data_IF_765022987367
#
_entry.id   IF_765022987367
#
_cell.length_a   1.000
_cell.length_b   1.000
_cell.length_c   1.000
_cell.angle_alpha   90.00
_cell.angle_beta   90.00
_cell.angle_gamma   90.00
#
_symmetry.space_group_name_H-M   'P 1'
#
loop_
_entity.id
_entity.type
_entity.pdbx_description
1 polymer ?
#
# COMPACT_ATOMS: atom_id res chain seq x y z
N UNK A 1 -23.45 3.51 -12.10
CA UNK A 1 -22.36 3.46 -11.12
C UNK A 1 -21.78 4.89 -10.86
N UNK A 2 -21.01 5.47 -9.88
CA UNK A 2 -20.60 6.46 -9.47
C UNK A 2 -18.96 6.32 -9.24
N UNK A 3 -18.42 6.55 -10.39
CA UNK A 3 -16.94 6.10 -10.88
C UNK A 3 -15.68 7.36 -9.74
N UNK A 4 -16.45 8.83 -9.66
CA UNK A 4 -16.08 9.88 -9.61
C UNK A 4 -16.66 10.49 -8.24
N UNK A 5 -17.11 9.37 -7.31
CA UNK A 5 -17.59 9.38 -6.10
C UNK A 5 -16.83 8.51 -5.56
N UNK A 6 -16.47 7.14 -5.81
CA UNK A 6 -15.88 6.17 -6.02
C UNK A 6 -14.34 6.60 -5.45
N UNK A 7 -13.97 7.37 -6.66
CA UNK A 7 -12.71 8.06 -6.56
C UNK A 7 -11.86 8.89 -5.30
N UNK A 8 -13.05 9.96 -5.52
CA UNK A 8 -13.14 10.63 -4.34
C UNK A 8 -13.26 10.27 -2.73
N UNK A 9 -13.92 9.14 -2.89
CA UNK A 9 -13.88 8.68 -1.12
C UNK A 9 -12.39 7.80 -1.05
N UNK A 10 -11.87 6.85 -2.02
CA UNK A 10 -10.70 6.30 -1.86
C UNK A 10 -9.58 6.35 -1.93
N UNK A 11 -9.63 7.41 -2.91
CA UNK A 11 -8.06 8.20 -3.19
C UNK A 11 -7.03 7.91 -2.05
N UNK A 12 -7.21 8.21 -1.37
CA UNK A 12 -6.59 8.46 -0.22
C UNK A 12 -6.26 7.16 0.14
N UNK A 13 -6.82 6.40 0.30
CA UNK A 13 -6.46 4.96 0.37
C UNK A 13 -5.79 4.23 -0.69
N UNK A 14 -5.91 4.52 -1.52
CA UNK A 14 -4.88 4.25 -2.97
C UNK A 14 -3.67 4.67 -2.90
N UNK A 15 -3.81 5.81 -2.58
CA UNK A 15 -2.30 6.86 -2.72
C UNK A 15 -1.47 6.41 -1.32
N UNK A 16 -2.05 6.04 -0.11
CA UNK A 16 -0.97 5.71 0.82
C UNK A 16 -1.00 4.48 0.85
N UNK A 17 -1.29 2.97 -0.09
CA UNK A 17 -0.64 1.69 -0.41
C UNK A 17 0.21 1.99 -1.15
N UNK A 18 -0.28 2.88 -2.18
CA UNK A 18 0.96 3.09 -3.27
C UNK A 18 2.39 3.39 -2.66
N UNK A 19 2.15 4.54 -1.90
CA UNK A 19 3.20 4.96 -0.93
C UNK A 19 3.97 3.95 -0.27
N UNK A 20 3.15 2.54 0.70
CA UNK A 20 3.23 1.82 0.96
C UNK A 20 5.02 1.02 0.23
N UNK A 21 4.01 0.61 -0.73
CA UNK A 21 4.70 0.26 -2.16
C UNK A 21 6.38 0.81 -2.17
N UNK A 22 5.85 2.18 -2.72
CA UNK A 22 7.01 2.28 -3.93
C UNK A 22 8.00 3.48 -3.03
N UNK A 23 7.13 4.15 -1.66
CA UNK A 23 8.12 4.94 -1.21
C UNK A 23 8.94 6.19 -1.72
N UNK A 24 7.76 6.33 -3.00
CA UNK A 24 7.92 8.02 -3.99
C UNK A 24 6.90 8.35 -4.48
N UNK A 25 6.59 9.37 -4.06
CA UNK A 25 5.48 10.60 -4.25
C UNK A 25 5.42 10.51 -5.92
N UNK A 26 6.06 10.46 -6.58
CA UNK A 26 5.83 10.29 -8.03
C UNK A 26 5.34 9.26 -8.40
N UNK A 27 5.99 8.32 -8.11
CA UNK A 27 5.16 6.79 -8.45
C UNK A 27 4.24 6.43 -7.99
N UNK A 28 3.64 6.96 -7.08
CA UNK A 28 2.46 6.89 -5.96
C UNK A 28 1.45 7.85 -7.02
N UNK A 29 1.92 8.43 -7.26
CA UNK A 29 1.15 9.46 -8.06
C UNK A 29 0.45 8.96 -9.28
N UNK A 30 1.63 7.95 -10.37
CA UNK A 30 1.44 7.28 -11.72
C UNK A 30 0.76 6.19 -11.34
N UNK A 31 0.97 5.23 -10.17
CA UNK A 31 0.03 4.31 -9.93
C UNK A 31 -1.51 4.57 -9.60
N UNK A 32 -1.95 5.92 -8.76
CA UNK A 32 -2.92 6.49 -8.50
C UNK A 32 -3.90 6.88 -9.72
N UNK A 33 -3.50 7.41 -10.76
CA UNK A 33 -3.77 7.41 -12.57
C UNK A 33 -4.11 6.31 -13.21
N UNK A 34 -3.27 5.05 -12.90
CA UNK A 34 -3.37 4.26 -13.46
C UNK A 34 -4.59 3.49 -12.69
N UNK A 35 -4.95 3.38 -11.65
CA UNK A 35 -5.96 2.58 -10.93
C UNK A 35 -7.42 3.81 -11.21
N UNK A 36 -7.48 4.72 -11.58
CA UNK A 36 -8.49 5.44 -11.65
C UNK A 36 -8.30 5.20 -13.05
N UNK A 37 -7.98 5.47 -14.33
CA UNK A 37 -7.99 4.74 -15.65
C UNK A 37 -8.62 3.66 -15.27
N UNK A 38 -8.39 2.34 -14.69
CA UNK A 38 -9.00 0.96 -14.58
C UNK A 38 -10.19 0.96 -14.09
N UNK A 39 -10.48 2.15 -13.38
CA UNK A 39 -11.88 2.56 -12.47
C UNK A 39 -12.98 2.84 -13.71
N UNK A 40 -12.35 3.43 -14.29
CA UNK A 40 -13.32 4.39 -15.29
C UNK A 40 -13.91 3.06 -16.28
N UNK A 41 -12.95 1.96 -16.44
CA UNK A 41 -13.09 1.39 -17.52
C UNK A 41 -14.13 0.18 -16.75
N UNK A 42 -14.40 0.03 -15.06
CA UNK A 42 -14.74 -1.06 -14.70
C UNK A 42 -16.80 -0.19 -14.66
N UNK A 43 -17.26 -1.49 -15.43
CA UNK A 43 -18.91 -0.78 -15.20
C UNK A 43 -19.68 -1.40 -14.29
N UNK A 44 -19.59 -2.13 -13.27
CA UNK A 44 -19.95 -3.25 -11.97
C UNK A 44 -18.66 -3.13 -10.87
N UNK A 45 -19.73 -3.24 -9.84
CA UNK A 45 -18.74 -3.65 -8.56
C UNK A 45 -20.41 -4.69 -7.76
N UNK A 46 -19.36 -5.71 -6.97
CA UNK A 46 -20.14 -6.00 -5.96
C UNK A 46 -20.27 -5.41 -4.98
N UNK A 47 -21.60 -4.96 -4.39
CA UNK A 47 -21.76 -4.16 -3.23
C UNK A 47 -20.79 -4.39 -1.85
N UNK A 48 -20.52 -3.59 -1.43
CA UNK A 48 -18.98 -3.57 -0.30
C UNK A 48 -17.94 -4.00 -0.76
N UNK A 49 -17.59 -4.11 -1.60
CA UNK A 49 -16.48 -4.37 -2.48
C UNK A 49 -15.76 -3.89 -3.39
N UNK A 50 -16.40 -2.48 -3.66
CA UNK A 50 -15.26 -1.33 -4.12
C UNK A 50 -14.04 -0.88 -3.49
N UNK A 51 -13.99 -0.96 -1.96
CA UNK A 51 -12.61 -0.62 -1.96
C UNK A 51 -11.34 -2.12 -2.01
N UNK A 52 -12.23 -3.15 -1.92
CA UNK A 52 -11.14 -3.99 -1.65
C UNK A 52 -10.77 -4.13 -3.50
N UNK A 53 -11.49 -4.25 -4.38
CA UNK A 53 -11.28 -4.19 -5.97
C UNK A 53 -9.67 -2.67 -6.06
N UNK A 54 -10.50 -1.83 -5.55
CA UNK A 54 -9.26 -0.51 -5.35
C UNK A 54 -8.11 -0.87 -4.72
N UNK A 55 -8.28 -1.63 -3.80
CA UNK A 55 -6.82 -1.82 -3.30
C UNK A 55 -5.88 -2.57 -3.77
N UNK A 56 -6.59 -3.75 -4.47
CA UNK A 56 -6.62 -5.24 -5.20
C UNK A 56 -5.79 -4.57 -6.30
N UNK A 57 -5.56 -3.68 -7.08
CA UNK A 57 -5.80 -3.19 -8.58
C UNK A 57 -4.21 -2.52 -8.00
N UNK A 58 -4.41 -1.19 -6.84
CA UNK A 58 -3.50 -0.57 -6.28
C UNK A 58 -2.03 -1.55 -6.23
N UNK A 59 -2.60 -2.73 -5.60
CA UNK A 59 -1.35 -3.51 -4.93
C UNK A 59 -0.68 -4.29 -6.69
N UNK A 60 -1.53 -4.85 -7.38
CA UNK A 60 -1.41 -5.29 -8.90
C UNK A 60 -0.30 -4.11 -9.65
N UNK A 61 -1.19 -2.79 -9.70
CA UNK A 61 -0.01 -1.86 -10.63
C UNK A 61 1.37 -1.04 -10.09
N UNK A 62 1.54 -1.83 -8.49
CA UNK A 62 2.72 -1.45 -7.47
C UNK A 62 3.69 -2.41 -7.91
N UNK A 63 2.92 -3.37 -7.70
CA UNK A 63 4.10 -4.68 -8.13
C UNK A 63 4.41 -4.71 -9.87
N UNK A 64 3.85 -4.50 -10.39
CA UNK A 64 4.09 -4.38 -11.71
C UNK A 64 5.65 -3.12 -12.35
N UNK A 65 5.08 -1.69 -11.97
CA UNK A 65 5.83 -0.57 -11.24
C UNK A 65 7.27 -0.98 -10.59
N UNK A 66 7.34 -1.57 -9.43
CA UNK A 66 8.49 -1.97 -8.56
C UNK A 66 9.45 -3.03 -9.66
N UNK A 67 8.56 -4.28 -10.21
CA UNK A 67 9.56 -5.54 -11.15
C UNK A 67 9.53 -4.39 -12.44
N UNK A 68 9.21 -3.20 -12.53
CA UNK A 68 9.86 -2.62 -13.89
C UNK A 68 11.14 -1.59 -13.44
N UNK A 69 11.11 -0.92 -12.42
CA UNK A 69 12.30 -0.02 -11.79
C UNK A 69 13.40 -1.47 -11.46
N UNK A 70 13.18 -2.91 -11.17
CA UNK A 70 13.75 -3.59 -10.56
C UNK A 70 15.37 -4.15 -12.02
N UNK A 71 14.37 -3.65 -12.94
CA UNK A 71 15.27 -3.58 -14.41
C UNK A 71 16.31 -2.50 -14.72
N UNK A 72 15.86 -0.91 -14.39
CA UNK A 72 16.43 -0.25 -14.17
C UNK A 72 17.77 0.17 -13.11
N UNK A 73 17.78 -0.14 -11.91
CA UNK A 73 18.41 -0.22 -11.26
C UNK A 73 17.84 0.34 -10.08
N UNK A 74 18.15 0.16 -8.84
CA UNK A 74 17.32 0.92 -7.72
C UNK A 74 17.38 2.20 -7.75
N UNK A 75 16.05 2.59 -7.53
CA UNK A 75 15.22 3.64 -7.37
C UNK A 75 16.07 4.24 -6.42
N UNK A 76 16.29 5.43 -5.97
CA UNK A 76 16.54 5.87 -4.98
C UNK A 76 15.15 6.35 -3.91
N UNK A 77 15.64 6.62 -2.77
CA UNK A 77 14.83 6.72 -1.34
C UNK A 77 14.41 8.52 -1.86
N UNK A 78 12.79 8.59 -2.06
CA UNK A 78 12.34 9.97 -2.00
C UNK A 78 12.89 10.40 -1.02
N UNK A 79 13.29 11.50 -0.92
CA UNK A 79 13.69 12.13 0.53
C UNK A 79 12.70 12.64 0.92
N UNK A 80 12.14 13.28 0.06
CA UNK A 80 10.88 14.06 0.20
C UNK A 80 9.46 13.63 1.12
N UNK A 81 9.26 12.44 0.89
CA UNK A 81 8.62 11.66 1.90
C UNK A 81 9.11 11.76 3.36
N UNK A 82 10.10 11.92 3.66
CA UNK A 82 10.56 12.09 5.18
C UNK A 82 9.74 13.22 5.23
N UNK A 83 9.77 14.45 4.86
CA UNK A 83 9.40 15.81 4.86
C UNK A 83 7.94 15.69 4.97
N UNK A 84 6.56 14.97 4.38
CA UNK A 84 5.57 14.73 4.42
C UNK A 84 4.98 13.68 5.55
N UNK A 85 3.78 13.77 5.69
CA UNK A 85 2.80 14.81 6.10
C UNK A 85 3.06 15.57 7.35
N UNK A 86 2.31 16.90 7.71
CA UNK A 86 2.27 17.09 9.33
C UNK A 86 2.60 16.16 10.24
N UNK A 87 1.32 14.45 10.19
CA UNK A 87 1.08 13.78 10.82
C UNK A 87 1.97 12.81 11.18
N UNK A 88 3.29 12.96 10.65
CA UNK A 88 4.55 11.97 10.54
C UNK A 88 4.83 11.74 11.62
N UNK A 89 4.22 10.90 12.42
CA UNK A 89 5.34 10.77 14.08
C UNK A 89 6.42 9.73 14.16
N UNK A 90 6.84 9.34 14.94
CA UNK A 90 8.01 7.86 14.91
C UNK A 90 7.30 6.48 14.52
N UNK A 91 6.01 6.54 14.92
CA UNK A 91 5.86 5.12 14.11
C UNK A 91 5.81 5.23 12.76
N UNK A 92 5.08 6.17 12.42
CA UNK A 92 4.65 6.24 10.48
C UNK A 92 6.21 5.99 10.08
N UNK A 93 7.77 7.04 10.81
CA UNK A 93 8.84 6.67 10.06
C UNK A 93 8.97 5.27 10.34
N UNK A 94 8.62 4.90 11.84
CA UNK A 94 9.62 3.77 11.75
C UNK A 94 8.62 2.29 10.67
N UNK A 95 7.33 2.66 10.58
CA UNK A 95 6.71 1.69 9.28
C UNK A 95 7.71 1.82 7.95
N UNK A 96 7.80 3.24 7.55
CA UNK A 96 7.95 3.63 5.93
C UNK A 96 9.63 3.27 6.65
N UNK A 97 10.18 2.65 6.94
CA UNK A 97 11.12 2.31 7.14
C UNK A 97 12.18 0.47 6.40
N UNK A 98 10.62 -0.08 7.12
CA UNK A 98 10.36 -1.45 6.85
C UNK A 98 10.78 -1.79 5.33
N UNK A 99 10.75 -3.23 4.74
CA UNK A 99 10.92 -3.63 3.35
C UNK A 99 9.45 -3.63 3.14
N UNK A 100 9.21 -3.13 1.79
CA UNK A 100 7.53 -3.18 1.03
C UNK A 100 6.51 -4.61 1.78
N UNK A 101 7.18 -5.39 1.73
CA UNK A 101 6.48 -6.52 2.10
C UNK A 101 5.85 -6.26 3.55
N UNK A 102 6.81 -6.07 4.28
CA UNK A 102 6.49 -5.49 5.60
C UNK A 102 5.49 -4.34 5.96
N UNK A 103 5.43 -3.13 5.19
CA UNK A 103 4.80 -2.22 5.60
C UNK A 103 3.28 -2.25 4.68
N UNK A 104 3.22 -3.21 3.45
CA UNK A 104 2.30 -3.40 2.98
C UNK A 104 1.50 -4.27 4.26
N UNK A 105 1.59 -5.35 4.46
CA UNK A 105 0.77 -5.52 5.68
C UNK A 105 0.74 -5.27 7.00
N UNK A 106 1.68 -4.51 7.44
CA UNK A 106 1.17 -3.93 8.17
C UNK A 106 -0.09 -2.94 7.88
N UNK A 107 -0.03 -2.02 7.06
CA UNK A 107 -0.67 -1.10 6.42
C UNK A 107 -2.27 -1.68 6.02
N UNK A 108 -2.29 -2.90 5.69
CA UNK A 108 -3.39 -3.40 5.30
C UNK A 108 -4.43 -4.21 6.57
N UNK A 109 -3.20 -4.32 7.25
CA UNK A 109 -4.01 -4.67 8.87
C UNK A 109 -4.58 -3.78 9.75
N UNK A 110 -3.25 -3.02 9.65
CA UNK A 110 -3.89 -1.82 10.54
C UNK A 110 -4.53 -0.71 10.68
N UNK A 111 -4.16 -0.37 9.05
CA UNK A 111 -4.75 1.20 8.72
C UNK A 111 -5.82 0.53 8.39
N UNK A 112 -6.50 -0.68 7.42
CA UNK A 112 -7.65 -0.49 6.39
C UNK A 112 -8.31 -1.81 7.03
N UNK A 113 -7.71 -1.94 8.23
CA UNK A 113 -8.82 -3.13 9.29
C UNK A 113 -8.32 -4.45 8.28
N UNK A 114 -7.82 -5.10 7.71
CA UNK A 114 -8.02 -6.21 6.94
C UNK A 114 -7.67 -7.29 7.55
N UNK A 115 -8.60 -8.49 7.39
CA UNK A 115 -8.17 -9.66 8.15
C UNK A 115 -6.97 -10.16 7.51
N UNK A 116 -6.21 -11.11 8.04
CA UNK A 116 -5.23 -11.91 7.46
C UNK A 116 -5.29 -12.95 6.10
N UNK A 117 -6.76 -13.53 6.32
CA UNK A 117 -7.77 -13.97 5.04
C UNK A 117 -8.08 -12.89 4.17
N UNK A 118 -8.07 -11.94 4.27
CA UNK A 118 -8.42 -11.03 3.20
C UNK A 118 -6.94 -10.49 2.52
N UNK A 119 -5.73 -10.24 3.31
CA UNK A 119 -4.76 -9.40 2.95
C UNK A 119 -4.04 -10.87 1.59
N UNK A 120 -4.30 -12.08 2.07
CA UNK A 120 -3.64 -13.13 1.49
C UNK A 120 -4.45 -13.07 0.32
N UNK A 121 -5.61 -12.79 -0.11
CA UNK A 121 -6.84 -12.84 -0.91
C UNK A 121 -6.15 -11.56 -1.70
N UNK A 122 -6.05 -10.53 -1.19
CA UNK A 122 -5.80 -9.31 -2.10
C UNK A 122 -4.62 -9.22 -2.62
N UNK A 123 -3.68 -10.13 -1.82
CA UNK A 123 -2.39 -10.40 -2.51
C UNK A 123 -1.64 -11.38 -3.17
N UNK A 124 -2.67 -12.37 -3.25
CA UNK A 124 -2.66 -13.44 -3.62
C UNK A 124 -1.08 -14.48 -3.15
N UNK A 125 -1.46 -14.13 -2.29
CA UNK A 125 -0.35 -15.20 -1.15
C UNK A 125 -1.07 -15.84 0.08
N UNK A 126 -0.25 -16.92 0.59
CA UNK A 126 -1.32 -17.49 1.55
C UNK A 126 -1.11 -16.83 2.84
N UNK A 127 -2.50 -17.71 3.58
CA UNK A 127 -2.75 -16.60 4.99
C UNK A 127 -1.46 -16.90 5.86
N UNK A 128 -0.85 -17.87 5.88
CA UNK A 128 0.42 -18.63 6.49
C UNK A 128 1.55 -17.10 6.32
N UNK A 129 2.04 -17.36 5.09
CA UNK A 129 2.91 -15.38 4.95
C UNK A 129 2.34 -14.62 5.42
N UNK A 130 1.26 -14.37 4.71
CA UNK A 130 0.60 -13.04 6.02
C UNK A 130 0.96 -12.67 7.64
N UNK A 131 0.44 -13.83 8.45
CA UNK A 131 1.01 -13.84 9.70
C UNK A 131 2.27 -13.83 9.48
N UNK A 132 3.19 -14.11 9.10
CA UNK A 132 4.45 -14.56 9.20
C UNK A 132 5.29 -13.41 8.98
N UNK A 133 4.70 -12.33 7.79
CA UNK A 133 5.25 -10.76 7.97
C UNK A 133 4.44 -10.08 8.72
N UNK A 134 3.49 -10.29 9.08
CA UNK A 134 3.12 -9.20 10.50
C UNK A 134 3.75 -9.26 11.52
N UNK A 135 3.93 -10.78 11.96
CA UNK A 135 4.89 -11.10 12.92
C UNK A 135 6.09 -10.38 13.04
N UNK A 136 6.95 -10.59 12.14
CA UNK A 136 8.35 -10.30 11.75
C UNK A 136 8.37 -8.47 11.45
N UNK A 137 7.49 -7.82 11.25
CA UNK A 137 6.75 -6.36 11.22
C UNK A 137 6.72 -6.09 12.54
N UNK A 138 6.22 -6.51 13.46
CA UNK A 138 5.72 -6.50 14.67
C UNK A 138 7.20 -6.44 15.56
N UNK A 139 7.98 -7.41 15.48
CA UNK A 139 9.38 -7.31 15.89
C UNK A 139 10.37 -6.30 15.60
N UNK A 140 10.15 -6.07 14.27
CA UNK A 140 11.17 -5.23 13.61
C UNK A 140 10.83 -3.65 14.14
N UNK A 141 9.38 -3.42 14.35
CA UNK A 141 8.68 -1.99 14.90
C UNK A 141 9.23 -2.00 16.48
N UNK A 142 9.47 -2.50 17.21
CA UNK A 142 9.82 -3.06 18.41
C UNK A 142 10.83 -2.65 18.73
N UNK A 143 11.66 -3.21 17.95
CA UNK A 143 13.35 -2.88 17.74
C UNK A 143 13.47 -1.24 17.49
N UNK A 144 12.58 -1.13 16.51
CA UNK A 144 12.97 0.37 15.96
C UNK A 144 12.70 1.53 16.83
N UNK A 145 11.67 1.56 17.56
CA UNK A 145 10.79 2.27 18.64
C UNK A 145 11.14 2.16 19.98
N UNK A 146 12.43 0.74 20.51
CA UNK A 146 12.77 0.77 22.21
C UNK A 146 14.49 1.60 21.16
N UNK A 147 14.93 1.44 20.26
CA UNK A 147 16.22 2.04 20.02
C UNK A 147 16.45 4.11 20.20
N UNK A 148 15.38 4.10 20.20
CA UNK A 148 14.94 5.88 20.87
C UNK A 148 14.55 5.89 22.28
#
# INVERSE_FOLDING_TARGET
MDHERLFRDYKDDVYRLAICYTRSREDAEDVCQTVFLKLMEQKRFQPGKEKQWLLRVTANACKNLLRSHWWKNTVPMDESLSAEPPQVNETLQAVLSLEPKYRVAVYLHYYEMLSTKEIATLLHITQSTVTTRLSRARKLLKSKLEEE
#
